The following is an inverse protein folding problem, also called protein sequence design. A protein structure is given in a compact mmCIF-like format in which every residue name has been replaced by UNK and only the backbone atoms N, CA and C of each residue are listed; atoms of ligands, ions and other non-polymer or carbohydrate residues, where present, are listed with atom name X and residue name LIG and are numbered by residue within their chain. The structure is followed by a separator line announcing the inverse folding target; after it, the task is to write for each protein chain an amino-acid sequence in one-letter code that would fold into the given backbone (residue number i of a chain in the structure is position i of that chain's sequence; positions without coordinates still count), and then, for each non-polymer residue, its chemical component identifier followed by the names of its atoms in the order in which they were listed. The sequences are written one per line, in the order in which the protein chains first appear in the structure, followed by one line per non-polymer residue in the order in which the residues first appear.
data_IF_713640388837
#
_entry.id   IF_713640388837
#
_cell.length_a   1.000
_cell.length_b   1.000
_cell.length_c   1.000
_cell.angle_alpha   90.00
_cell.angle_beta   90.00
_cell.angle_gamma   90.00
#
_symmetry.space_group_name_H-M   'P 1'
#
loop_
_entity.id
_entity.type
_entity.pdbx_description
1 polymer ?
#
# COMPACT_ATOMS: atom_id res chain seq x y z
N UNK A 1 28.57 -6.85 10.27
CA UNK A 1 27.26 -6.73 9.60
C UNK A 1 26.35 -7.86 9.59
N UNK A 2 26.85 -9.36 9.14
CA UNK A 2 25.99 -10.38 9.74
C UNK A 2 24.67 -10.64 10.57
N UNK A 3 25.71 -10.11 11.80
CA UNK A 3 24.53 -9.89 13.23
C UNK A 3 23.98 -8.81 12.88
N UNK A 4 23.88 -7.77 12.22
CA UNK A 4 22.68 -6.91 12.17
C UNK A 4 21.52 -7.33 11.22
N UNK A 5 22.23 -7.75 10.34
CA UNK A 5 21.20 -8.49 9.31
C UNK A 5 20.08 -10.02 9.98
N UNK A 6 20.91 -10.62 10.68
CA UNK A 6 20.33 -11.44 11.51
C UNK A 6 19.16 -11.02 12.64
N UNK A 7 19.36 -9.47 12.80
CA UNK A 7 18.25 -9.22 13.95
C UNK A 7 17.14 -8.38 13.15
N UNK A 8 17.16 -8.54 11.57
CA UNK A 8 16.27 -7.57 10.78
C UNK A 8 15.11 -8.84 10.33
N UNK A 9 14.04 -8.73 10.95
CA UNK A 9 13.18 -9.91 10.36
C UNK A 9 12.35 -9.46 9.42
N UNK A 10 12.37 -8.31 8.72
CA UNK A 10 11.50 -8.07 7.80
C UNK A 10 10.81 -6.86 7.74
N UNK A 11 9.97 -6.51 6.58
CA UNK A 11 9.73 -5.24 6.67
C UNK A 11 8.20 -5.25 7.86
N UNK A 12 8.27 -4.31 8.72
CA UNK A 12 7.08 -4.10 10.17
C UNK A 12 5.96 -3.28 8.96
N UNK A 13 5.55 -2.13 8.59
CA UNK A 13 5.10 -1.45 8.11
C UNK A 13 5.54 -0.82 7.49
N UNK A 14 4.71 -0.11 6.57
CA UNK A 14 4.93 1.09 5.40
C UNK A 14 4.25 2.03 6.00
N UNK A 15 4.70 2.92 6.30
CA UNK A 15 3.75 5.05 6.60
C UNK A 15 3.67 5.30 5.68
N UNK A 16 2.45 5.78 5.46
CA UNK A 16 1.74 6.47 4.12
C UNK A 16 1.23 7.97 5.15
N UNK A 17 1.40 9.07 5.17
CA UNK A 17 1.03 9.98 5.39
C UNK A 17 -0.70 10.71 4.34
N UNK A 18 -1.27 10.95 4.83
CA UNK A 18 -2.75 11.42 4.07
C UNK A 18 -3.37 12.39 4.70
N UNK A 19 -3.95 13.23 3.86
CA UNK A 19 -4.86 14.32 4.70
C UNK A 19 -6.24 14.22 5.27
N UNK A 20 -7.18 12.96 4.81
CA UNK A 20 -7.86 12.68 5.24
C UNK A 20 -8.08 11.09 5.20
N UNK A 21 -7.88 10.51 6.70
CA UNK A 21 -7.85 9.21 7.00
C UNK A 21 -8.84 8.63 6.56
N UNK A 22 -10.21 8.84 6.55
CA UNK A 22 -11.36 7.92 6.26
C UNK A 22 -11.70 7.83 4.71
N UNK A 23 -11.09 8.62 4.41
CA UNK A 23 -11.21 8.24 2.59
C UNK A 23 -9.86 7.17 2.65
N UNK A 24 -8.93 7.49 2.90
CA UNK A 24 -7.62 6.85 2.71
C UNK A 24 -7.91 5.01 3.41
N UNK A 25 -8.34 5.03 4.64
CA UNK A 25 -9.17 3.35 5.18
C UNK A 25 -10.12 3.02 4.18
N UNK A 26 -11.14 4.17 3.44
CA UNK A 26 -12.32 3.36 2.74
C UNK A 26 -11.49 2.82 1.88
N UNK A 27 -10.59 3.34 1.27
CA UNK A 27 -9.90 3.17 -0.10
C UNK A 27 -9.13 1.39 -0.09
N UNK A 28 -8.43 1.41 1.09
CA UNK A 28 -7.70 0.29 1.53
C UNK A 28 -8.42 -0.63 1.74
N UNK A 29 -9.84 -0.92 2.39
CA UNK A 29 -11.15 -1.66 2.82
C UNK A 29 -11.51 -2.07 1.78
N UNK A 30 -11.89 -1.56 0.72
CA UNK A 30 -12.13 -1.73 -0.65
C UNK A 30 -11.30 -2.62 -1.51
N UNK A 31 -9.87 -2.37 -0.99
CA UNK A 31 -8.58 -3.62 -1.44
C UNK A 31 -9.08 -4.72 -0.95
N UNK A 32 -9.81 -5.08 0.61
CA UNK A 32 -9.96 -6.49 1.35
C UNK A 32 -8.93 -5.93 2.75
N UNK A 33 -8.51 -4.58 2.68
CA UNK A 33 -7.82 -4.32 4.23
C UNK A 33 -8.61 -4.52 5.44
N UNK A 34 -8.07 -4.75 6.72
CA UNK A 34 -9.41 -4.60 7.50
C UNK A 34 -7.93 -3.66 8.60
N UNK A 35 -8.67 -2.51 9.33
CA UNK A 35 -8.40 -1.66 10.44
C UNK A 35 -7.97 -2.84 11.83
N UNK A 36 -6.41 -2.86 11.62
CA UNK A 36 -5.74 -3.74 13.13
C UNK A 36 -5.65 -2.91 14.15
N UNK A 37 -5.52 -1.40 13.58
CA UNK A 37 -5.28 -0.35 15.12
C UNK A 37 -5.97 1.08 14.60
N UNK A 38 -7.18 1.51 15.59
CA UNK A 38 -7.20 3.03 15.49
C UNK A 38 -6.25 3.24 16.50
N UNK A 39 -5.67 4.52 16.27
CA UNK A 39 -5.19 5.14 17.78
C UNK A 39 -5.59 7.07 17.13
N UNK A 40 -4.54 7.62 18.09
CA UNK A 40 -3.92 9.34 17.92
C UNK A 40 -2.46 9.01 18.43
N UNK A 41 -1.50 9.46 17.66
CA UNK A 41 -0.29 9.74 18.05
C UNK A 41 -0.52 11.26 18.87
N UNK A 42 -0.30 11.59 19.68
CA UNK A 42 -0.77 12.61 20.96
C UNK A 42 0.48 13.61 20.68
N UNK A 43 1.52 12.94 20.55
CA UNK A 43 2.74 13.86 20.62
C UNK A 43 2.82 14.58 19.48
N UNK A 44 2.39 14.56 17.95
CA UNK A 44 1.80 14.56 16.76
C UNK A 44 0.77 15.25 16.63
N UNK A 45 -0.36 15.26 17.14
CA UNK A 45 -1.84 15.20 17.32
C UNK A 45 -2.31 15.08 15.90
N UNK A 46 -2.29 13.93 15.68
CA UNK A 46 -2.37 12.54 14.49
C UNK A 46 -3.11 11.69 14.75
N UNK A 47 -4.64 11.27 13.68
CA UNK A 47 -5.45 10.47 13.83
C UNK A 47 -4.22 9.01 12.82
N UNK A 48 -3.98 8.27 13.71
CA UNK A 48 -3.95 6.83 13.08
C UNK A 48 -4.65 5.44 13.01
N UNK A 49 -4.69 4.75 12.16
CA UNK A 49 -5.09 3.65 11.65
C UNK A 49 -3.93 2.59 11.27
N UNK A 50 -3.96 1.58 11.57
CA UNK A 50 -3.02 0.43 10.94
C UNK A 50 -3.97 -0.53 10.10
N UNK A 51 -3.82 -0.74 8.86
CA UNK A 51 -4.58 -1.60 7.79
C UNK A 51 -3.52 -2.61 7.42
N UNK A 52 -4.17 -3.85 7.21
CA UNK A 52 -3.46 -5.03 7.50
C UNK A 52 -4.14 -5.99 6.56
N UNK A 53 -3.21 -6.52 5.33
CA UNK A 53 -3.94 -7.55 4.43
C UNK A 53 -2.94 -9.02 4.36
N UNK A 54 -3.02 -10.01 5.36
CA UNK A 54 -2.36 -10.85 5.30
C UNK A 54 -0.77 -10.44 5.74
N UNK A 55 0.22 -10.67 5.54
CA UNK A 55 1.26 -9.89 5.92
C UNK A 55 1.54 -8.39 5.94
N UNK A 56 0.89 -7.60 5.30
CA UNK A 56 1.45 -6.16 4.58
C UNK A 56 0.13 -5.38 5.64
N UNK A 57 1.14 -4.60 6.52
CA UNK A 57 0.65 -3.29 6.86
C UNK A 57 1.04 -2.31 6.80
N UNK A 58 -0.03 -1.46 6.60
CA UNK A 58 0.46 0.12 6.17
C UNK A 58 -0.45 0.78 7.30
N UNK A 59 0.93 2.07 7.65
CA UNK A 59 0.56 2.88 8.65
C UNK A 59 0.03 4.05 7.84
N UNK A 60 -1.59 4.41 8.17
CA UNK A 60 -1.94 5.26 7.51
C UNK A 60 -2.07 6.82 8.80
N UNK A 61 -1.79 7.68 7.97
CA UNK A 61 -1.38 8.83 9.79
C UNK A 61 -2.11 10.22 9.16
N UNK A 62 -2.97 10.83 9.80
CA UNK A 62 -3.30 12.47 9.36
C UNK A 62 -2.24 13.40 9.31
N UNK A 63 -1.98 13.79 8.46
CA UNK A 63 -0.65 15.21 8.48
C UNK A 63 -1.70 16.08 8.20
N UNK A 64 -2.44 16.13 7.17
CA UNK A 64 -3.07 17.43 7.00
C UNK A 64 -2.28 18.04 5.83
N UNK A 65 -0.94 17.67 5.81
CA UNK A 65 0.33 17.86 4.81
C UNK A 65 0.92 17.28 3.41
N UNK A 66 0.19 15.87 3.52
CA UNK A 66 0.54 15.36 2.15
C UNK A 66 0.36 15.93 1.15
N UNK A 67 2.07 15.32 0.18
CA UNK A 67 2.36 15.79 -1.00
C UNK A 67 1.02 15.45 -2.11
N UNK A 68 0.65 14.71 -1.43
CA UNK A 68 -0.58 13.91 -2.37
C UNK A 68 0.14 13.20 -4.16
N UNK A 69 1.36 12.85 -4.31
CA UNK A 69 1.79 12.34 -5.28
C UNK A 69 3.44 11.66 -5.13
N UNK A 70 3.99 10.95 -5.42
CA UNK A 70 5.12 9.90 -5.64
C UNK A 70 6.50 10.94 -5.06
N UNK A 71 7.26 10.57 -3.86
CA UNK A 71 7.93 11.15 -3.51
C UNK A 71 9.20 10.38 -4.08
N UNK A 72 10.45 10.53 -3.29
CA UNK A 72 11.63 9.60 -2.67
C UNK A 72 11.33 8.15 -3.00
N UNK A 73 10.45 7.52 -2.33
CA UNK A 73 9.57 6.31 -2.61
C UNK A 73 8.97 6.59 -3.80
N UNK A 74 8.89 5.72 -5.18
CA UNK A 74 8.31 6.39 -5.79
C UNK A 74 6.66 5.11 -6.28
N UNK A 75 6.63 4.00 -5.03
CA UNK A 75 5.37 3.20 -5.44
C UNK A 75 5.81 1.97 -4.66
N UNK A 76 4.75 1.35 -3.97
CA UNK A 76 4.52 0.14 -3.75
C UNK A 76 3.71 -0.99 -5.10
N UNK A 77 4.82 -2.28 -5.02
CA UNK A 77 4.77 -3.35 -5.66
C UNK A 77 3.61 -4.03 -4.87
N UNK A 78 2.20 -4.57 -4.86
CA UNK A 78 1.74 -5.66 -4.79
C UNK A 78 2.18 -6.98 -5.53
N UNK A 79 2.27 -8.10 -4.75
CA UNK A 79 2.19 -9.22 -5.50
C UNK A 79 0.75 -9.92 -5.30
N UNK A 80 0.10 -10.17 -6.64
CA UNK A 80 -1.04 -11.05 -6.20
C UNK A 80 -0.98 -12.64 -6.76
N UNK A 81 -1.97 -12.88 -7.26
CA UNK A 81 -2.10 -14.59 -7.71
C UNK A 81 -2.54 -14.12 -9.04
N UNK A 82 -3.24 -13.47 -9.62
CA UNK A 82 -3.95 -13.42 -11.12
C UNK A 82 -4.36 -12.02 -11.41
N UNK A 83 -3.02 -11.56 -12.25
CA UNK A 83 -3.00 -10.25 -12.35
C UNK A 83 -4.45 -9.57 -13.51
N UNK A 84 -4.51 -10.62 -14.69
CA UNK A 84 -5.78 -10.48 -15.08
C UNK A 84 -7.39 -10.08 -14.52
N UNK A 85 -7.11 -10.99 -13.54
CA UNK A 85 -8.44 -10.97 -12.82
C UNK A 85 -8.70 -10.22 -11.82
N UNK A 86 -7.28 -9.14 -11.31
CA UNK A 86 -7.48 -8.34 -10.66
C UNK A 86 -7.62 -7.10 -11.00
N UNK A 87 -7.28 -6.94 -12.60
CA UNK A 87 -7.19 -5.97 -13.32
C UNK A 87 -8.69 -5.35 -13.48
N UNK A 88 -9.32 -6.30 -14.36
CA UNK A 88 -10.55 -6.18 -14.17
C UNK A 88 -11.93 -6.27 -13.29
N UNK A 89 -11.36 -7.01 -12.00
CA UNK A 89 -12.36 -6.55 -10.77
C UNK A 89 -11.96 -5.04 -10.42
N UNK A 90 -10.81 -4.25 -10.42
CA UNK A 90 -10.07 -2.76 -10.27
C UNK A 90 -10.56 -2.02 -11.12
N UNK A 91 -11.27 -2.17 -12.45
CA UNK A 91 -11.93 -1.72 -13.55
C UNK A 91 -13.13 -1.45 -13.27
N UNK A 92 -13.94 -2.93 -13.30
CA UNK A 92 -15.29 -2.69 -13.04
C UNK A 92 -15.27 -1.97 -11.73
N UNK A 93 -14.96 -2.23 -10.56
CA UNK A 93 -14.96 -1.62 -9.29
C UNK A 93 -15.17 0.21 -9.13
N UNK A 94 -14.54 0.32 -10.23
CA UNK A 94 -14.44 1.88 -10.25
C UNK A 94 -12.95 2.78 -9.45
N UNK A 95 -12.11 1.83 -9.89
CA UNK A 95 -10.91 2.26 -9.35
C UNK A 95 -10.17 2.99 -10.62
N UNK A 96 -9.48 4.06 -10.62
CA UNK A 96 -8.80 4.94 -11.50
C UNK A 96 -7.42 4.05 -11.59
N UNK A 97 -7.12 3.23 -12.89
CA UNK A 97 -5.87 2.33 -13.29
C UNK A 97 -5.18 3.85 -14.08
N UNK A 98 -3.76 3.51 -14.00
CA UNK A 98 -2.80 4.45 -15.01
C UNK A 98 -2.39 3.60 -16.24
N UNK A 99 -3.09 2.41 -16.50
CA UNK A 99 -2.70 1.54 -17.87
C UNK A 99 -4.12 0.99 -18.48
N UNK A 100 -4.16 0.77 -19.43
CA UNK A 100 -5.30 0.30 -20.33
C UNK A 100 -5.27 -0.84 -20.37
N UNK A 101 -3.94 -1.72 -19.81
CA UNK A 101 -3.95 -2.94 -19.81
C UNK A 101 -2.91 -3.60 -18.92
N UNK A 102 -2.89 -4.91 -18.85
CA UNK A 102 -1.58 -5.21 -17.87
C UNK A 102 -0.65 -5.10 -19.22
N UNK A 103 0.61 -4.66 -18.44
CA UNK A 103 1.75 -4.61 -19.06
C UNK A 103 2.85 -6.10 -18.87
N UNK A 104 3.92 -5.76 -19.83
CA UNK A 104 4.67 -6.66 -19.33
C UNK A 104 6.17 -6.37 -19.59
N UNK A 105 6.79 -6.63 -18.63
CA UNK A 105 8.30 -6.36 -18.76
C UNK A 105 9.67 -7.62 -18.37
N UNK A 106 10.49 -7.49 -18.95
CA UNK A 106 11.23 -8.82 -19.21
C UNK A 106 12.40 -9.39 -18.50
N UNK A 107 12.21 -8.84 -17.03
CA UNK A 107 12.35 -8.88 -15.93
C UNK A 107 12.55 -10.11 -14.84
N UNK A 108 13.59 -11.23 -14.27
CA UNK A 108 13.10 -12.11 -14.05
C UNK A 108 13.38 -13.10 -15.07
N UNK A 109 13.37 -14.49 -14.80
CA UNK A 109 12.85 -15.52 -15.69
C UNK A 109 11.80 -15.86 -16.38
N UNK A 110 10.86 -14.95 -15.81
CA UNK A 110 9.52 -15.58 -16.71
C UNK A 110 8.91 -13.93 -16.75
N UNK A 111 9.69 -12.92 -16.67
CA UNK A 111 9.05 -11.42 -17.07
C UNK A 111 7.94 -10.92 -15.56
N UNK A 112 7.68 -10.03 -15.94
CA UNK A 112 6.68 -9.64 -14.88
C UNK A 112 5.77 -8.99 -15.32
N UNK A 113 4.28 -8.97 -15.54
CA UNK A 113 3.06 -8.58 -15.50
C UNK A 113 2.43 -7.42 -14.56
N UNK A 114 2.35 -6.81 -14.69
CA UNK A 114 1.49 -5.87 -13.95
C UNK A 114 0.77 -4.73 -14.24
N UNK A 115 0.48 -3.82 -13.67
CA UNK A 115 -0.50 -2.37 -14.00
C UNK A 115 -0.49 -1.63 -12.92
#
# INVERSE_FOLDING_TARGET
MEKIAETINGLQHIGLPTNDLEKTVAFYEGLGFSVALRTVNEAAGEQVAFLQLKELMIEAYQTGRAAGRAGAVDHIALDVADVDTLFVLLRDGGYELLDDAVRFLPFWARGVRFF
#
